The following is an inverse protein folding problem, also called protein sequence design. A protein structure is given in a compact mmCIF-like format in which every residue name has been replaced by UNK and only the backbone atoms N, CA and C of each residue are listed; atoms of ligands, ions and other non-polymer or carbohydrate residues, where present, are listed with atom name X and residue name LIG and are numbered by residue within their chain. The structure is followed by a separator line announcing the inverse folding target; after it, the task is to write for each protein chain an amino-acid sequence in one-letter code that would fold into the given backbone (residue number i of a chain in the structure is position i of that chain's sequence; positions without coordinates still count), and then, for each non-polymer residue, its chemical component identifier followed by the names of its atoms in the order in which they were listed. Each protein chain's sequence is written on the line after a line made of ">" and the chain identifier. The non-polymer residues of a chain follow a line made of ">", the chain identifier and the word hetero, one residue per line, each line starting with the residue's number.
data_IF_137057314761
#
_entry.id   IF_137057314761
#
_cell.length_a   1.000
_cell.length_b   1.000
_cell.length_c   1.000
_cell.angle_alpha   90.00
_cell.angle_beta   90.00
_cell.angle_gamma   90.00
#
_symmetry.space_group_name_H-M   'P 1'
#
loop_
_entity.id
_entity.type
_entity.pdbx_description
1 polymer ?
#
# COMPACT_ATOMS: atom_id res chain seq x y z
N UNK A 1 28.90 3.65 -6.62
CA UNK A 1 27.49 2.90 -6.81
C UNK A 1 26.52 3.53 -7.16
N UNK A 2 25.56 3.01 -8.18
CA UNK A 2 24.15 3.51 -9.07
C UNK A 2 23.31 4.39 -7.77
N UNK A 3 23.58 5.83 -7.93
CA UNK A 3 22.61 6.84 -7.18
C UNK A 3 21.05 6.37 -7.49
N UNK A 4 20.39 6.29 -6.58
CA UNK A 4 19.15 6.30 -6.45
C UNK A 4 18.05 7.12 -5.90
N UNK A 5 17.06 8.04 -6.61
CA UNK A 5 15.94 8.84 -6.12
C UNK A 5 15.07 7.78 -6.19
N UNK A 6 14.75 8.25 -4.77
CA UNK A 6 13.81 7.62 -4.15
C UNK A 6 12.67 8.70 -3.78
N UNK A 7 11.21 8.02 -4.40
CA UNK A 7 10.16 9.03 -4.18
C UNK A 7 8.87 7.73 -3.44
N UNK A 8 8.58 8.02 -2.87
CA UNK A 8 7.50 7.11 -1.74
C UNK A 8 5.86 7.94 -1.85
N UNK A 9 4.98 7.84 -2.29
CA UNK A 9 4.27 8.37 -3.00
C UNK A 9 2.44 8.01 -2.23
N UNK A 10 2.06 8.95 -1.88
CA UNK A 10 0.70 8.43 -0.59
C UNK A 10 -0.33 9.27 -1.38
N UNK A 11 -1.65 8.74 -1.98
CA UNK A 11 -2.92 9.60 -1.98
C UNK A 11 -3.56 9.59 -1.16
N UNK A 12 -3.71 10.95 0.30
CA UNK A 12 -4.66 11.04 1.20
C UNK A 12 -6.20 11.06 1.00
N UNK A 13 -6.19 12.56 0.53
CA UNK A 13 -7.47 12.40 -0.28
C UNK A 13 -8.03 12.80 -1.50
N UNK A 14 -7.76 12.49 -2.07
CA UNK A 14 -7.96 12.96 -3.26
C UNK A 14 -9.04 12.08 -3.51
N UNK A 15 -10.31 13.16 -4.74
CA UNK A 15 -11.83 12.38 -5.12
C UNK A 15 -11.15 11.76 -6.39
N UNK A 16 -12.20 10.83 -5.90
CA UNK A 16 -12.01 9.34 -6.98
C UNK A 16 -12.91 8.71 -7.18
N UNK A 17 -12.99 8.58 -8.37
CA UNK A 17 -14.23 8.42 -8.69
C UNK A 17 -14.63 6.76 -8.39
N UNK A 18 -16.69 6.65 -8.56
CA UNK A 18 -16.77 5.27 -8.48
C UNK A 18 -17.13 5.03 -6.48
N UNK A 19 -16.68 3.38 -6.26
CA UNK A 19 -17.27 3.27 -5.23
C UNK A 19 -16.55 3.79 -3.38
N UNK A 20 -15.65 4.56 -4.33
CA UNK A 20 -14.64 4.74 -3.18
C UNK A 20 -15.63 6.42 -3.00
N UNK A 21 -16.18 7.13 -3.75
CA UNK A 21 -16.63 8.29 -3.36
C UNK A 21 -17.81 8.39 -2.52
N UNK A 22 -18.30 7.14 -2.67
CA UNK A 22 -19.36 6.75 -1.49
C UNK A 22 -18.70 6.75 -0.34
N UNK A 23 -17.61 5.97 0.23
CA UNK A 23 -16.79 5.86 1.07
C UNK A 23 -16.51 6.83 2.37
N UNK A 24 -15.88 7.85 0.73
CA UNK A 24 -15.33 9.47 1.49
C UNK A 24 -16.85 9.97 1.62
N UNK A 25 -17.48 10.30 1.43
CA UNK A 25 -18.89 11.09 1.99
C UNK A 25 -19.05 10.71 3.06
N UNK A 26 -18.86 9.55 3.53
CA UNK A 26 -19.13 9.35 4.95
C UNK A 26 -18.75 10.06 5.98
N UNK A 27 -19.59 10.85 7.12
CA UNK A 27 -19.12 11.26 8.01
C UNK A 27 -18.03 10.83 9.30
N UNK A 28 -17.30 11.43 9.62
CA UNK A 28 -15.64 10.94 9.89
C UNK A 28 -14.78 10.32 9.62
N UNK A 29 -15.32 10.34 8.28
CA UNK A 29 -14.27 9.23 7.53
C UNK A 29 -12.69 9.69 7.30
N UNK A 30 -13.15 10.89 6.91
CA UNK A 30 -11.90 12.29 6.75
C UNK A 30 -10.48 11.87 8.20
N UNK A 31 -11.23 11.87 9.50
CA UNK A 31 -11.15 11.85 10.80
C UNK A 31 -10.34 10.66 11.23
N UNK A 32 -11.06 9.71 10.65
CA UNK A 32 -10.36 7.98 10.68
C UNK A 32 -9.56 8.22 9.87
N UNK A 33 -9.04 8.63 8.67
CA UNK A 33 -8.28 8.24 7.77
C UNK A 33 -6.76 8.83 8.65
N UNK A 34 -7.29 10.16 8.90
CA UNK A 34 -5.92 11.06 9.87
C UNK A 34 -5.52 9.93 11.22
N UNK A 35 -6.47 9.45 12.07
CA UNK A 35 -6.07 8.50 13.21
C UNK A 35 -4.74 7.39 12.65
N UNK A 36 -5.79 6.63 11.69
CA UNK A 36 -4.88 5.17 11.01
C UNK A 36 -3.82 5.88 10.19
N UNK A 37 -3.66 7.10 9.71
CA UNK A 37 -2.05 7.46 9.11
C UNK A 37 -1.10 7.85 10.46
N UNK A 38 -1.88 8.74 11.22
CA UNK A 38 -1.01 8.95 12.73
C UNK A 38 -0.61 7.69 13.85
N UNK A 39 -1.08 7.03 13.24
CA UNK A 39 -1.09 5.39 14.26
C UNK A 39 -0.24 4.79 13.35
N UNK A 40 -0.30 4.57 12.54
CA UNK A 40 0.30 3.51 11.25
C UNK A 40 1.65 3.91 10.69
N UNK A 41 1.16 4.92 9.84
CA UNK A 41 2.00 5.17 8.71
C UNK A 41 2.92 5.79 9.07
N UNK A 42 2.57 7.44 9.75
CA UNK A 42 3.82 8.14 10.09
C UNK A 42 5.05 7.56 11.07
N UNK A 43 4.68 7.06 12.04
CA UNK A 43 5.41 6.25 12.79
C UNK A 43 6.62 5.41 11.95
N UNK A 44 5.67 4.44 11.37
CA UNK A 44 6.97 3.86 10.58
C UNK A 44 7.71 4.47 9.09
N UNK A 45 7.36 5.07 8.66
CA UNK A 45 8.22 6.29 7.70
C UNK A 45 9.24 7.28 8.71
N UNK A 46 8.95 7.92 9.63
CA UNK A 46 10.05 8.04 10.89
C UNK A 46 11.06 6.92 11.32
N UNK A 47 10.71 5.85 11.16
CA UNK A 47 11.42 5.10 11.82
C UNK A 47 12.24 4.39 10.85
N UNK A 48 12.19 4.65 9.77
CA UNK A 48 13.16 3.87 8.45
C UNK A 48 14.69 4.24 8.51
N UNK A 49 15.23 2.56 8.49
CA UNK A 49 16.86 2.33 8.71
C UNK A 49 17.41 3.64 7.58
N UNK A 50 16.91 3.59 6.49
CA UNK A 50 17.53 4.46 4.99
C UNK A 50 16.50 5.85 4.84
N UNK A 51 17.17 7.05 5.33
CA UNK A 51 16.91 8.32 5.01
C UNK A 51 16.71 8.73 3.94
N UNK A 52 17.71 8.70 2.84
CA UNK A 52 17.39 9.30 1.79
C UNK A 52 16.34 8.84 0.73
N UNK A 53 15.15 9.50 1.25
CA UNK A 53 14.36 9.60 0.05
C UNK A 53 13.04 10.35 0.33
N UNK A 54 12.33 10.65 -0.43
CA UNK A 54 11.35 11.74 -0.17
C UNK A 54 9.72 11.00 -0.52
N UNK A 55 9.36 11.52 0.95
CA UNK A 55 7.95 11.31 0.52
C UNK A 55 7.00 12.23 0.46
N UNK A 56 5.94 12.10 -0.66
CA UNK A 56 5.59 12.89 -1.28
C UNK A 56 4.08 12.38 -1.28
N UNK A 57 2.62 13.08 -0.72
CA UNK A 57 1.70 13.37 -0.11
C UNK A 57 0.80 13.96 -0.73
N UNK A 58 -0.12 13.69 -1.42
CA UNK A 58 -0.93 14.39 -2.90
C UNK A 58 -2.31 14.22 -1.98
N UNK A 59 -2.62 15.67 -1.79
CA UNK A 59 -4.30 15.95 -1.03
C UNK A 59 -5.20 16.85 -1.90
N UNK A 60 -6.49 16.67 -1.78
CA UNK A 60 -7.45 17.44 -1.94
C UNK A 60 -7.33 19.19 -2.18
N UNK A 61 -7.28 19.92 -3.44
CA UNK A 61 -7.14 21.11 -3.03
C UNK A 61 -7.97 22.00 -2.17
N UNK A 62 -9.30 21.33 -2.37
CA UNK A 62 -10.20 21.74 -1.15
C UNK A 62 -10.01 20.97 0.19
N UNK A 63 -8.82 20.34 0.74
CA UNK A 63 -8.97 19.93 1.88
C UNK A 63 -9.39 21.13 3.27
N UNK A 64 -10.36 20.36 4.01
CA UNK A 64 -10.42 21.45 4.83
C UNK A 64 -9.55 21.83 6.36
N UNK A 65 -9.18 22.95 6.69
CA UNK A 65 -8.60 24.02 7.34
C UNK A 65 -7.72 23.11 8.35
N UNK A 66 -8.81 21.87 9.13
CA UNK A 66 -8.37 21.87 10.29
C UNK A 66 -7.66 20.02 10.08
N UNK A 67 -7.53 19.87 9.04
CA UNK A 67 -6.58 18.56 8.06
C UNK A 67 -5.31 19.42 8.19
N UNK A 68 -5.46 20.64 7.32
CA UNK A 68 -4.26 21.53 6.78
C UNK A 68 -3.69 21.76 8.27
N UNK A 69 -4.40 22.15 9.00
CA UNK A 69 -3.38 22.68 10.59
C UNK A 69 -2.91 21.35 11.53
N UNK A 70 -4.03 19.86 10.87
CA UNK A 70 -3.18 18.86 11.29
C UNK A 70 -1.82 17.99 11.29
N UNK A 71 -1.72 18.27 9.59
CA UNK A 71 -0.54 18.20 9.31
C UNK A 71 0.51 18.72 8.68
N UNK A 72 0.62 19.92 9.28
CA UNK A 72 1.73 21.77 9.31
C UNK A 72 2.68 21.12 10.16
N UNK A 73 2.91 20.35 11.38
CA UNK A 73 3.93 19.99 12.16
C UNK A 73 4.43 18.95 11.45
N UNK A 74 3.84 18.07 10.56
CA UNK A 74 4.54 16.79 10.24
C UNK A 74 5.18 17.59 8.79
N UNK A 75 4.78 18.51 8.18
CA UNK A 75 5.31 19.03 7.29
C UNK A 75 6.63 20.10 7.60
N UNK A 76 6.83 20.47 8.37
CA UNK A 76 7.37 21.70 9.52
C UNK A 76 8.78 20.79 9.39
N UNK A 77 8.96 19.79 10.33
CA UNK A 77 9.58 18.72 10.64
C UNK A 77 10.03 18.27 8.90
N UNK A 78 9.56 18.42 7.88
CA UNK A 78 10.22 17.53 6.86
C UNK A 78 10.34 16.01 6.15
N UNK A 79 8.90 15.84 7.56
CA UNK A 79 9.02 14.10 7.35
C UNK A 79 8.61 14.01 6.13
N UNK A 80 7.27 14.71 5.52
CA UNK A 80 6.90 14.38 4.00
C UNK A 80 6.31 15.94 3.01
N UNK A 81 6.97 16.15 1.94
CA UNK A 81 6.53 16.84 0.45
C UNK A 81 4.76 17.02 0.39
N UNK A 82 3.64 17.71 1.06
CA UNK A 82 2.56 18.00 0.67
C UNK A 82 2.57 18.38 -0.86
N UNK A 83 1.48 17.69 -1.57
CA UNK A 83 1.34 18.26 -3.12
C UNK A 83 0.06 18.41 -3.58
N UNK A 84 -0.62 19.55 -3.78
CA UNK A 84 -2.19 19.66 -3.68
C UNK A 84 -2.78 19.79 -5.32
N UNK A 85 -4.08 18.86 -5.61
CA UNK A 85 -4.25 18.22 -6.95
C UNK A 85 -5.46 17.89 -6.90
N UNK A 86 -6.54 18.17 -7.62
CA UNK A 86 -7.93 17.42 -8.11
C UNK A 86 -7.77 16.41 -8.76
N UNK A 87 -6.94 15.76 -9.31
CA UNK A 87 -6.85 14.83 -9.75
C UNK A 87 -4.71 14.19 -10.20
N UNK A 88 -4.23 12.59 -10.10
CA UNK A 88 -2.95 12.90 -9.98
C UNK A 88 -3.41 11.51 -10.98
N UNK A 89 -2.52 11.78 -12.00
CA UNK A 89 -2.02 10.47 -13.04
C UNK A 89 -0.20 9.89 -12.61
N UNK A 90 0.15 8.92 -13.82
CA UNK A 90 1.60 8.98 -13.35
C UNK A 90 2.42 9.89 -14.18
N UNK A 91 2.03 10.90 -15.15
CA UNK A 91 2.70 11.89 -15.34
C UNK A 91 2.42 12.84 -14.94
N UNK A 92 1.73 13.23 -14.11
CA UNK A 92 1.87 14.18 -13.04
C UNK A 92 2.81 13.46 -12.35
N UNK A 93 3.19 12.71 -11.58
CA UNK A 93 4.04 11.75 -10.80
C UNK A 93 5.22 12.37 -11.23
N UNK A 94 5.65 11.67 -12.83
CA UNK A 94 6.76 12.12 -13.29
C UNK A 94 7.34 13.61 -13.24
N UNK A 95 6.36 14.56 -13.63
CA UNK A 95 6.47 16.32 -13.37
C UNK A 95 6.99 16.19 -12.17
N UNK A 96 6.35 16.05 -11.03
CA UNK A 96 7.09 16.02 -9.76
C UNK A 96 7.91 16.05 -9.33
N UNK A 97 8.76 14.37 -9.54
CA UNK A 97 10.09 14.12 -9.21
C UNK A 97 10.72 14.75 -10.01
N UNK A 98 10.58 15.17 -11.53
CA UNK A 98 11.53 15.74 -11.89
C UNK A 98 11.66 17.56 -11.16
N UNK A 99 10.68 18.19 -10.44
CA UNK A 99 10.79 19.33 -9.60
C UNK A 99 10.96 18.76 -8.52
N UNK A 100 11.47 17.65 -8.09
CA UNK A 100 11.56 17.59 -6.58
C UNK A 100 12.97 17.56 -6.89
N UNK A 101 13.75 16.42 -7.77
CA UNK A 101 15.12 16.15 -7.58
C UNK A 101 15.92 17.28 -8.86
N UNK A 102 15.13 17.81 -9.59
CA UNK A 102 16.02 18.69 -10.91
C UNK A 102 16.57 18.04 -11.52
N UNK A 103 17.75 19.32 -11.74
CA UNK A 103 18.79 18.07 -13.02
C UNK A 103 20.31 17.67 -12.71
N UNK A 104 20.11 17.38 -11.00
CA UNK A 104 21.20 16.74 -10.49
C UNK A 104 20.55 15.88 -9.88
N UNK A 105 19.79 15.01 -10.34
CA UNK A 105 19.39 13.67 -10.36
C UNK A 105 20.11 12.30 -10.18
N UNK A 106 20.26 11.32 -9.85
CA UNK A 106 20.84 10.26 -9.93
C UNK A 106 20.88 9.52 -11.13
N UNK A 107 21.05 8.35 -10.88
CA UNK A 107 21.41 6.98 -12.16
C UNK A 107 19.49 6.62 -12.04
N UNK A 108 18.62 6.38 -11.26
CA UNK A 108 17.79 6.02 -11.02
C UNK A 108 16.46 6.61 -10.45
N UNK A 109 15.13 6.34 -10.76
CA UNK A 109 14.27 6.85 -10.31
C UNK A 109 13.96 5.84 -9.50
N UNK A 110 13.10 5.73 -8.56
CA UNK A 110 12.79 4.73 -7.88
C UNK A 110 11.53 5.19 -7.06
N UNK A 111 10.23 4.90 -7.75
CA UNK A 111 9.07 5.41 -7.20
C UNK A 111 8.38 4.42 -6.40
N UNK A 112 7.53 4.44 -5.18
CA UNK A 112 6.88 3.15 -4.60
C UNK A 112 6.12 3.91 -4.18
N UNK A 113 4.32 3.04 -4.19
CA UNK A 113 3.10 3.24 -3.50
C UNK A 113 3.22 2.68 -2.13
N UNK A 114 2.89 3.84 -1.17
CA UNK A 114 2.16 3.86 -0.32
C UNK A 114 0.60 4.03 -0.12
N UNK A 115 -0.23 3.38 0.89
CA UNK A 115 -1.09 3.57 0.86
C UNK A 115 -1.49 4.40 2.50
N UNK A 116 -1.88 5.33 3.31
CA UNK A 116 -2.21 6.35 4.44
C UNK A 116 -2.79 5.58 5.20
N UNK A 117 -3.15 4.70 5.15
CA UNK A 117 -3.40 3.69 6.59
C UNK A 117 -2.80 2.11 6.90
N UNK A 118 -1.97 1.81 6.00
CA UNK A 118 -0.61 1.07 6.24
C UNK A 118 0.50 1.15 6.81
N UNK A 119 1.32 0.38 7.13
CA UNK A 119 2.78 0.18 7.90
C UNK A 119 3.86 -0.10 6.86
N UNK A 120 5.29 0.04 7.07
CA UNK A 120 6.40 -0.42 6.55
C UNK A 120 7.11 -1.22 7.67
N UNK A 121 7.63 -2.31 7.09
CA UNK A 121 9.39 -2.34 8.39
C UNK A 121 10.18 -1.63 8.14
N UNK A 122 10.91 -1.65 8.98
CA UNK A 122 12.07 -0.13 9.43
C UNK A 122 13.00 -0.35 8.27
N UNK A 123 12.93 -1.46 7.57
CA UNK A 123 14.31 -1.63 6.18
C UNK A 123 13.39 -1.69 5.12
N UNK A 124 12.28 -1.16 5.14
CA UNK A 124 11.35 -1.09 3.95
C UNK A 124 12.27 -0.42 3.20
N UNK A 125 12.76 1.00 2.91
CA UNK A 125 12.66 1.61 1.95
C UNK A 125 14.73 0.78 1.36
N UNK A 126 15.44 1.14 2.17
CA UNK A 126 16.57 0.39 2.23
C UNK A 126 16.64 -1.14 1.71
N UNK A 127 15.91 -1.63 1.61
CA UNK A 127 15.70 -3.07 0.61
C UNK A 127 15.19 -3.04 -0.44
N UNK A 128 14.32 -1.51 -0.93
CA UNK A 128 13.81 -1.48 -2.25
C UNK A 128 14.80 -0.74 -2.42
N UNK A 129 15.59 0.30 -2.29
CA UNK A 129 16.96 0.39 -3.08
C UNK A 129 17.92 -0.51 -2.97
N UNK A 130 18.23 -1.27 -2.67
CA UNK A 130 18.85 -2.35 -2.90
C UNK A 130 18.67 -3.01 -4.23
N UNK A 131 17.46 -3.14 -3.64
CA UNK A 131 16.45 -4.08 -5.24
C UNK A 131 16.87 -3.45 -6.59
N UNK A 132 16.18 -2.13 -6.39
CA UNK A 132 16.62 -0.87 -7.54
C UNK A 132 17.85 -0.86 -8.27
N UNK A 133 18.74 -0.95 -7.71
CA UNK A 133 20.19 -1.53 -8.46
C UNK A 133 20.34 -2.36 -8.59
N UNK A 134 19.71 -3.54 -8.17
CA UNK A 134 19.95 -4.81 -8.84
C UNK A 134 18.94 -5.05 -10.16
N UNK A 135 17.90 -4.84 -10.01
CA UNK A 135 16.90 -4.56 -11.30
C UNK A 135 16.56 -3.20 -11.56
N UNK A 136 17.08 -2.60 -12.03
CA UNK A 136 17.17 -1.20 -13.24
C UNK A 136 15.46 -2.02 -13.94
N UNK A 137 14.96 -0.82 -14.77
CA UNK A 137 13.84 -0.45 -14.96
C UNK A 137 12.81 -2.04 -14.38
N UNK A 138 12.45 -2.58 -13.73
CA UNK A 138 11.20 -3.50 -13.11
C UNK A 138 10.24 -3.06 -12.45
N UNK A 139 9.23 -3.47 -12.43
CA UNK A 139 8.08 -3.50 -11.51
C UNK A 139 9.20 -4.37 -9.91
N UNK A 140 8.82 -3.48 -9.06
CA UNK A 140 9.73 -4.18 -7.74
C UNK A 140 8.51 -4.88 -7.02
N UNK A 141 8.14 -5.50 -5.94
CA UNK A 141 7.67 -6.08 -4.96
C UNK A 141 8.64 -7.44 -3.68
N UNK A 142 8.29 -6.58 -2.32
CA UNK A 142 8.91 -7.03 -1.74
C UNK A 142 7.77 -7.89 -1.02
N UNK A 143 7.78 -9.35 -1.46
CA UNK A 143 6.30 -9.87 -1.53
C UNK A 143 5.36 -10.65 -0.38
N UNK A 144 6.87 -10.73 0.59
CA UNK A 144 6.05 -11.26 2.07
C UNK A 144 5.58 -9.85 2.89
N UNK A 145 4.69 -10.07 3.60
CA UNK A 145 3.81 -9.14 4.28
C UNK A 145 2.72 -9.24 5.32
N UNK A 146 2.69 -8.67 6.24
CA UNK A 146 1.55 -8.47 7.53
C UNK A 146 0.35 -8.35 6.82
N UNK A 147 -0.99 -8.97 7.82
CA UNK A 147 -2.35 -8.53 7.62
C UNK A 147 -2.73 -8.33 8.98
N UNK A 148 -3.01 -6.98 9.31
CA UNK A 148 -3.31 -6.91 11.28
C UNK A 148 -5.13 -6.74 10.63
N UNK A 149 -5.93 -7.59 11.62
CA UNK A 149 -6.95 -7.14 11.45
C UNK A 149 -7.10 -7.47 13.48
N UNK A 150 -7.89 -6.69 14.07
CA UNK A 150 -8.18 -6.67 15.22
C UNK A 150 -6.97 -7.00 16.40
N UNK A 151 -7.12 -8.03 16.63
CA UNK A 151 -5.91 -8.25 17.22
C UNK A 151 -4.61 -9.61 17.19
N UNK A 152 -5.32 -9.89 15.77
CA UNK A 152 -5.17 -11.21 14.71
C UNK A 152 -4.17 -10.63 13.94
N UNK A 153 -3.11 -11.93 13.66
CA UNK A 153 -1.65 -10.93 12.98
C UNK A 153 -1.56 -12.39 11.76
N UNK A 154 -1.33 -12.19 10.33
CA UNK A 154 -1.47 -12.89 9.66
C UNK A 154 0.06 -13.06 8.54
N UNK A 155 1.00 -13.81 8.31
CA UNK A 155 1.00 -14.12 7.71
C UNK A 155 1.07 -14.22 5.66
N UNK A 156 1.59 -12.89 4.86
CA UNK A 156 0.85 -13.06 3.73
C UNK A 156 1.99 -12.86 2.52
N UNK A 157 1.91 -14.20 1.33
CA UNK A 157 2.86 -14.42 0.63
C UNK A 157 1.96 -13.45 -0.59
N UNK A 158 2.14 -12.03 -1.17
CA UNK A 158 1.60 -11.53 -1.97
C UNK A 158 2.83 -11.12 -3.09
N UNK A 159 2.76 -12.02 -4.50
CA UNK A 159 3.69 -11.12 -5.09
C UNK A 159 3.55 -10.14 -6.16
N UNK A 160 2.49 -9.48 -6.05
CA UNK A 160 1.84 -8.36 -6.58
C UNK A 160 1.38 -7.27 -5.90
N UNK A 161 1.77 -7.47 -4.76
CA UNK A 161 1.18 -6.20 -3.56
C UNK A 161 0.34 -4.85 -3.97
N UNK A 162 -0.12 -4.05 -3.13
CA UNK A 162 -0.15 -2.87 -2.95
C UNK A 162 0.87 -2.00 -3.00
N UNK A 163 1.94 -2.28 -2.28
CA UNK A 163 3.51 -1.51 -2.02
C UNK A 163 4.53 -2.10 -2.71
N UNK A 164 3.57 -1.58 -4.29
CA UNK A 164 4.62 -1.45 -5.51
C UNK A 164 5.63 -0.60 -5.31
N UNK A 165 6.96 -0.99 -6.09
CA UNK A 165 7.70 -0.25 -6.77
C UNK A 165 8.04 -0.22 -8.24
N UNK A 166 8.32 0.80 -8.60
CA UNK A 166 8.80 0.90 -10.07
C UNK A 166 10.02 1.59 -9.91
N UNK A 167 11.60 0.74 -10.61
CA UNK A 167 13.20 1.29 -10.77
C UNK A 167 13.14 1.46 -11.95
N UNK A 168 13.42 2.85 -12.30
CA UNK A 168 13.62 3.23 -14.00
C UNK A 168 14.63 4.34 -13.98
N UNK A 169 15.19 4.19 -15.55
CA UNK A 169 16.56 5.55 -15.57
C UNK A 169 15.15 6.61 -16.13
N UNK A 170 16.05 7.58 -15.62
CA UNK A 170 14.97 8.85 -16.04
C UNK A 170 14.77 9.61 -17.30
N UNK A 171 14.89 9.03 -18.44
CA UNK A 171 14.80 9.18 -20.26
C UNK A 171 13.47 8.83 -20.04
N UNK A 172 12.68 8.30 -19.65
CA UNK A 172 11.28 8.06 -19.91
C UNK A 172 10.45 7.04 -18.97
N UNK A 173 10.39 8.18 -17.54
CA UNK A 173 9.96 7.13 -16.50
C UNK A 173 8.28 6.97 -16.66
N UNK A 174 7.74 5.51 -16.34
CA UNK A 174 6.10 5.58 -16.22
C UNK A 174 5.93 5.75 -14.45
N UNK A 175 6.47 5.33 -13.50
CA UNK A 175 6.23 5.45 -12.28
C UNK A 175 5.52 4.24 -11.80
N UNK A 176 4.73 3.85 -10.82
CA UNK A 176 4.34 2.81 -9.36
C UNK A 176 2.69 3.26 -10.08
N UNK A 177 2.27 4.36 -10.45
CA UNK A 177 1.28 4.67 -10.78
C UNK A 177 0.33 5.01 -11.61
N UNK A 178 1.63 3.85 -12.87
CA UNK A 178 1.21 3.81 -14.29
C UNK A 178 -0.25 3.08 -14.56
N UNK A 179 -0.46 2.27 -12.95
CA UNK A 179 -1.32 1.26 -13.52
C UNK A 179 -1.54 0.21 -12.17
N UNK A 180 -3.12 -0.30 -11.74
CA UNK A 180 -2.90 -1.02 -10.79
C UNK A 180 -1.90 -1.92 -10.67
N UNK A 181 -1.54 -1.98 -9.05
CA UNK A 181 -0.33 -2.85 -8.49
C UNK A 181 -0.19 -3.90 -9.72
N UNK A 182 -1.04 -5.10 -9.71
CA UNK A 182 -1.35 -5.99 -10.41
C UNK A 182 -0.99 -6.21 -11.67
N UNK A 183 -1.23 -4.95 -12.71
CA UNK A 183 -1.17 -4.47 -13.70
C UNK A 183 0.39 -4.17 -14.32
N UNK A 184 1.13 -3.55 -13.54
CA UNK A 184 2.34 -3.21 -13.58
C UNK A 184 3.40 -4.39 -14.33
N UNK A 185 3.12 -5.33 -14.56
CA UNK A 185 3.55 -6.29 -15.34
C UNK A 185 3.47 -6.93 -16.65
N UNK A 186 1.98 -5.87 -17.66
CA UNK A 186 1.73 -5.44 -18.70
C UNK A 186 2.91 -4.25 -19.06
N UNK A 187 3.98 -3.34 -18.63
CA UNK A 187 4.59 -2.46 -18.70
C UNK A 187 5.94 -2.66 -18.74
N UNK A 188 6.24 -3.36 -17.71
CA UNK A 188 7.76 -3.52 -17.07
C UNK A 188 7.69 -5.17 -16.89
N UNK A 189 9.27 -5.70 -16.78
CA UNK A 189 9.74 -6.81 -16.02
C UNK A 189 9.25 -6.26 -14.43
N UNK A 190 8.95 -7.98 -13.93
CA UNK A 190 8.95 -8.24 -12.50
C UNK A 190 9.66 -8.94 -11.55
N UNK A 191 10.33 -7.97 -10.63
CA UNK A 191 11.32 -8.59 -9.55
C UNK A 191 10.40 -8.74 -8.32
N UNK A 192 9.80 -9.64 -8.15
CA UNK A 192 9.52 -10.31 -7.16
C UNK A 192 9.96 -10.82 -6.22
N UNK A 193 10.41 -10.05 -4.68
CA UNK A 193 11.70 -10.59 -4.04
C UNK A 193 10.90 -11.44 -2.67
N UNK A 194 11.70 -12.58 -2.53
CA UNK A 194 11.24 -13.27 -1.11
C UNK A 194 11.91 -12.68 -0.30
N UNK A 195 11.46 -12.76 1.31
CA UNK A 195 12.29 -12.46 2.70
C UNK A 195 11.66 -11.92 3.80
N UNK A 196 12.07 -11.43 4.63
CA UNK A 196 11.05 -11.24 5.97
C UNK A 196 10.12 -10.14 5.54
N UNK A 197 8.67 -10.47 6.36
CA UNK A 197 7.90 -9.06 6.03
C UNK A 197 8.70 -7.79 6.06
N UNK A 198 7.63 -7.18 5.14
CA UNK A 198 8.04 -5.73 4.43
C UNK A 198 6.83 -4.51 4.53
N UNK A 199 5.87 -5.17 4.78
CA UNK A 199 4.91 -4.40 4.69
C UNK A 199 3.68 -5.10 5.69
N UNK A 200 2.81 -3.94 6.42
CA UNK A 200 1.71 -4.29 7.34
C UNK A 200 0.58 -3.82 6.61
N UNK A 201 -0.23 -4.52 6.00
CA UNK A 201 -1.82 -3.91 6.02
C UNK A 201 -2.50 -3.99 6.67
N UNK A 202 -3.24 -2.66 6.96
CA UNK A 202 -4.42 -2.58 8.20
C UNK A 202 -6.06 -3.01 7.95
N UNK A 203 -6.39 -4.06 8.00
CA UNK A 203 -7.63 -3.99 8.03
C UNK A 203 -9.10 -3.42 9.04
N UNK A 204 -9.37 -2.51 8.67
CA UNK A 204 -10.31 -1.55 9.47
C UNK A 204 -11.84 -1.83 8.94
N UNK A 205 -13.17 -1.74 9.27
CA UNK A 205 -14.25 -1.65 8.95
C UNK A 205 -14.50 -0.96 7.56
N UNK A 206 -13.49 0.26 7.43
CA UNK A 206 -14.15 1.05 6.30
C UNK A 206 -12.94 0.63 4.75
N UNK A 207 -12.35 -0.58 4.52
CA UNK A 207 -11.52 -0.91 4.06
C UNK A 207 -12.45 -1.04 3.02
N UNK A 208 -12.23 -0.79 1.47
CA UNK A 208 -13.19 -1.18 0.49
C UNK A 208 -13.10 -3.02 -0.12
N UNK A 209 -11.86 -3.48 -0.06
CA UNK A 209 -11.30 -4.21 -0.41
C UNK A 209 -10.48 -5.41 0.37
N UNK A 210 -10.20 -4.80 0.99
CA UNK A 210 -8.92 -5.47 2.24
C UNK A 210 -9.55 -6.98 2.81
N UNK A 211 -9.18 -8.16 2.88
CA UNK A 211 -9.89 -9.02 3.88
C UNK A 211 -8.22 -10.20 4.33
N UNK A 212 -9.27 -10.47 4.96
CA UNK A 212 -7.76 -11.28 5.76
C UNK A 212 -7.74 -12.74 4.79
N UNK A 213 -5.63 -12.66 4.99
CA UNK A 213 -5.39 -13.69 3.49
C UNK A 213 -4.08 -13.96 4.05
N UNK A 214 -3.75 -15.15 4.05
CA UNK A 214 -2.64 -15.58 4.47
C UNK A 214 -2.62 -16.66 5.80
N UNK A 215 -1.53 -16.66 6.46
CA UNK A 215 -1.62 -17.93 7.82
C UNK A 215 -1.11 -17.10 8.96
N UNK A 216 -2.04 -17.64 9.99
CA UNK A 216 -1.73 -16.82 11.44
C UNK A 216 -0.16 -16.83 11.97
N UNK A 217 0.05 -15.92 12.11
CA UNK A 217 1.13 -15.48 12.84
C UNK A 217 1.65 -14.99 14.25
N UNK A 218 2.52 -15.10 14.87
CA UNK A 218 3.03 -14.49 16.08
C UNK A 218 3.19 -13.43 16.03
N UNK A 219 2.83 -11.94 16.97
CA UNK A 219 3.47 -10.74 16.55
C UNK A 219 4.91 -10.59 17.31
N UNK A 220 5.36 -11.51 18.11
CA UNK A 220 6.43 -11.74 18.70
C UNK A 220 7.40 -11.75 17.63
N UNK A 221 7.49 -12.24 16.53
CA UNK A 221 8.42 -12.86 15.86
C UNK A 221 8.53 -11.72 15.05
N UNK A 222 7.72 -10.07 14.82
CA UNK A 222 7.86 -9.31 14.10
C UNK A 222 7.79 -8.04 14.28
N UNK A 223 8.25 -7.74 15.80
CA UNK A 223 7.74 -6.63 16.58
C UNK A 223 8.89 -5.88 16.64
N UNK A 224 9.86 -6.37 16.06
CA UNK A 224 11.54 -5.85 16.08
C UNK A 224 12.06 -5.26 14.48
N UNK A 225 10.88 -5.29 13.08
CA UNK A 225 10.79 -5.28 11.90
C UNK A 225 9.87 -4.06 11.52
N UNK A 226 8.50 -3.83 12.97
CA UNK A 226 8.07 -3.12 13.07
C UNK A 226 7.30 -2.45 14.39
N UNK A 227 8.50 -1.90 14.49
CA UNK A 227 7.85 -1.06 16.31
C UNK A 227 6.79 -0.15 16.34
N UNK A 228 6.53 -0.46 17.67
CA UNK A 228 5.11 -0.08 17.78
C UNK A 228 4.20 -0.20 17.74
N UNK A 229 3.98 -1.20 15.87
CA UNK A 229 2.58 -1.02 15.79
C UNK A 229 1.91 -2.52 15.73
N UNK A 230 2.79 -3.62 16.65
CA UNK A 230 2.42 -4.50 17.06
C UNK A 230 2.40 -4.58 18.25
N UNK A 231 2.55 -3.43 19.27
CA UNK A 231 2.67 -3.46 20.97
C UNK A 231 1.32 -3.82 21.62
N UNK A 232 0.37 -3.12 20.91
CA UNK A 232 -0.61 -4.14 21.79
C UNK A 232 -1.43 -5.18 21.03
N UNK A 233 -0.42 -6.03 20.20
CA UNK A 233 -1.20 -7.27 20.05
C UNK A 233 -0.02 -8.34 20.44
N UNK A 234 -1.49 -9.55 21.71
CA UNK A 234 -0.89 -10.61 22.01
C UNK A 234 -0.81 -11.39 21.21
N UNK A 235 0.20 -12.06 22.10
CA UNK A 235 1.19 -13.44 21.49
C UNK A 235 0.74 -14.49 21.33
N UNK A 236 0.40 -15.18 19.96
CA UNK A 236 -0.54 -16.22 19.47
C UNK A 236 -0.03 -17.52 19.95
N UNK A 237 -1.37 -17.88 20.60
CA UNK A 237 -0.85 -19.18 21.66
C UNK A 237 -0.27 -20.34 20.53
N UNK A 238 0.18 -21.50 20.88
CA UNK A 238 0.55 -22.20 19.74
C UNK A 238 -0.60 -23.31 18.99
N UNK A 239 -1.79 -23.27 20.34
CA UNK A 239 -2.73 -24.41 19.39
C UNK A 239 -3.80 -23.31 18.85
N UNK A 240 -3.38 -21.87 18.54
CA UNK A 240 -4.34 -20.98 18.00
C UNK A 240 -4.02 -21.02 16.38
N UNK A 241 -2.23 -21.15 15.99
CA UNK A 241 -1.40 -21.18 15.11
C UNK A 241 -1.82 -22.14 14.54
N UNK A 242 -1.37 -23.58 15.08
CA UNK A 242 -1.65 -24.69 14.89
C UNK A 242 -3.16 -24.95 13.87
N UNK A 243 -4.76 -24.14 14.62
CA UNK A 243 -5.73 -24.90 14.30
C UNK A 243 -5.84 -23.66 13.08
N UNK A 244 -5.03 -22.55 12.65
CA UNK A 244 -5.64 -21.60 11.44
C UNK A 244 -4.84 -22.57 10.63
N UNK A 245 -3.26 -22.78 11.28
CA UNK A 245 -2.75 -23.20 9.51
C UNK A 245 -3.09 -24.70 9.00
N UNK A 246 -3.94 -25.76 9.89
CA UNK A 246 -4.69 -26.98 9.57
C UNK A 246 -5.86 -26.64 9.22
N UNK A 247 -6.65 -25.91 9.23
CA UNK A 247 -8.30 -25.76 9.21
C UNK A 247 -8.44 -24.36 8.31
N UNK A 248 -8.64 -23.55 9.52
CA UNK A 248 -8.91 -21.88 9.02
C UNK A 248 -8.18 -21.45 7.65
N UNK A 249 -6.73 -21.56 7.52
CA UNK A 249 -6.38 -21.04 6.42
C UNK A 249 -6.40 -21.80 5.00
N UNK A 250 -6.77 -23.30 4.72
CA UNK A 250 -7.53 -24.17 3.85
C UNK A 250 -8.60 -24.07 3.30
N UNK A 251 -9.96 -23.60 4.61
CA UNK A 251 -11.39 -23.42 4.27
C UNK A 251 -11.06 -21.01 3.97
N UNK A 252 -10.29 -20.62 4.44
CA UNK A 252 -10.06 -19.75 3.41
C UNK A 252 -10.14 -19.44 1.93
N UNK A 253 -8.88 -20.27 1.45
CA UNK A 253 -8.38 -20.44 0.67
C UNK A 253 -9.42 -21.02 -0.63
N UNK A 254 -10.22 -22.28 -0.22
CA UNK A 254 -11.52 -22.70 -0.84
C UNK A 254 -12.21 -21.59 -0.90
N UNK A 255 -12.59 -20.77 0.07
CA UNK A 255 -13.85 -19.62 -0.20
C UNK A 255 -13.31 -18.50 -1.60
N UNK A 256 -12.03 -18.03 -1.02
CA UNK A 256 -11.59 -17.21 -2.08
C UNK A 256 -11.40 -17.44 -3.63
N UNK A 257 -10.90 -18.93 -3.58
CA UNK A 257 -10.61 -19.59 -4.85
C UNK A 257 -12.36 -19.69 -5.92
N UNK A 258 -13.35 -19.97 -4.81
CA UNK A 258 -14.88 -20.58 -5.41
C UNK A 258 -15.32 -19.11 -5.98
N UNK A 259 -15.13 -17.68 -5.03
CA UNK A 259 -15.03 -16.16 -5.63
C UNK A 259 -14.90 -15.89 -6.67
N UNK A 260 -13.02 -16.30 -6.54
CA UNK A 260 -12.33 -15.90 -8.08
C UNK A 260 -13.22 -16.71 -9.23
N UNK A 261 -13.20 -18.17 -9.43
CA UNK A 261 -13.67 -18.33 -10.26
C UNK A 261 -15.17 -17.89 -10.72
N UNK A 262 -16.26 -17.74 -9.59
CA UNK A 262 -17.26 -17.20 -9.75
C UNK A 262 -17.15 -15.91 -10.70
N UNK A 263 -16.29 -14.94 -10.20
CA UNK A 263 -16.01 -13.80 -11.05
C UNK A 263 -15.46 -13.75 -12.35
N UNK A 264 -14.45 -14.91 -12.59
CA UNK A 264 -14.14 -15.15 -13.58
C UNK A 264 -15.48 -15.85 -14.71
N UNK A 265 -16.33 -15.99 -14.56
CA UNK A 265 -17.05 -16.83 -15.56
C UNK A 265 -18.28 -15.85 -15.42
N UNK A 266 -18.71 -14.47 -14.46
CA UNK A 266 -19.46 -13.50 -14.91
C UNK A 266 -19.12 -12.80 -15.37
N UNK A 267 -17.54 -12.39 -15.54
CA UNK A 267 -16.58 -11.27 -16.63
C UNK A 267 -17.08 -12.02 -17.77
N UNK A 268 -16.79 -13.71 -18.24
CA UNK A 268 -16.92 -14.80 -19.68
C UNK A 268 -18.16 -14.50 -20.23
N UNK A 269 -19.11 -14.62 -19.44
CA UNK A 269 -20.52 -14.41 -20.07
C UNK A 269 -21.09 -13.16 -20.08
N UNK A 270 -21.04 -11.99 -19.27
CA UNK A 270 -21.99 -10.99 -19.27
C UNK A 270 -21.24 -10.02 -19.08
N UNK A 271 -19.75 -9.87 -19.27
CA UNK A 271 -18.74 -8.30 -19.29
C UNK A 271 -18.98 -7.82 -17.76
N UNK A 272 -18.33 -6.49 -18.01
CA UNK A 272 -18.00 -5.40 -16.78
C UNK A 272 -19.49 -5.23 -16.38
N UNK A 273 -20.44 -5.14 -17.18
CA UNK A 273 -21.80 -4.27 -16.78
C UNK A 273 -22.72 -5.37 -16.04
N UNK A 274 -22.62 -6.73 -15.79
CA UNK A 274 -22.98 -8.02 -15.29
C UNK A 274 -22.46 -8.26 -14.11
N UNK A 275 -20.88 -7.37 -13.63
CA UNK A 275 -19.98 -7.80 -12.85
C UNK A 275 -21.00 -6.73 -11.33
N UNK A 276 -21.37 -5.24 -11.94
CA UNK A 276 -21.60 -4.28 -11.35
C UNK A 276 -23.06 -4.60 -10.99
N UNK A 277 -24.21 -5.11 -12.01
CA UNK A 277 -25.24 -5.29 -11.48
C UNK A 277 -25.75 -6.62 -9.96
N UNK A 278 -24.45 -7.33 -10.09
CA UNK A 278 -24.54 -9.02 -9.16
C UNK A 278 -24.32 -7.84 -7.61
N UNK A 279 -23.26 -7.30 -7.68
CA UNK A 279 -23.04 -6.24 -6.72
C UNK A 279 -23.84 -5.49 -6.09
N UNK A 280 -24.65 -4.79 -7.04
CA UNK A 280 -25.12 -4.20 -6.50
C UNK A 280 -26.73 -4.72 -5.65
N UNK A 281 -27.03 -5.81 -6.43
CA UNK A 281 -27.62 -6.65 -5.73
C UNK A 281 -27.77 -7.53 -4.56
N UNK A 282 -26.83 -7.98 -4.45
CA UNK A 282 -25.69 -8.42 -2.88
C UNK A 282 -25.89 -7.59 -2.55
N UNK A 283 -25.58 -6.09 -2.69
CA UNK A 283 -25.99 -5.06 -1.69
C UNK A 283 -27.23 -4.85 -1.18
N UNK A 284 -27.97 -5.27 -1.82
CA UNK A 284 -29.51 -4.67 -1.46
C UNK A 284 -30.20 -6.04 -0.47
N UNK A 285 -29.27 -6.96 -0.45
CA UNK A 285 -30.04 -8.03 0.32
C UNK A 285 -29.14 -8.62 1.83
N UNK A 286 -27.94 -7.90 2.02
CA UNK A 286 -27.15 -7.46 3.11
C UNK A 286 -27.19 -6.13 4.25
#
# INVERSE_FOLDING_TARGET
>A
MTAVDHLVLTRFNLPTPGPESLVRAQEGWLQNRVALFERHTVPTMRAQSQTAFTWVIYFDPQSPDWLLDRMRPLVDEGLFLPIYRERVDWTDVVADARATFGDTHGDLLLTTNLDNDDAVSVDFIERLQQAARRHPDHAIYLRTGLILQGDALYLRDDPENAFCSVSERWDSPITAWRDWHNLLHDHLPVASLPGAPAWLQVIHGQNVSNRVRGVRTDAAEHRTAFPGQLDGIADAQAGRLWLDRSVMHPLRELRDSGRSIGKRMILRVGGKQSLDRVKQVVRRLG
#
